data_IF_196125637825
#
_entry.id   IF_196125637825
#
_cell.length_a   1.000
_cell.length_b   1.000
_cell.length_c   1.000
_cell.angle_alpha   90.00
_cell.angle_beta   90.00
_cell.angle_gamma   90.00
#
_symmetry.space_group_name_H-M   'P 1'
#
loop_
_entity.id
_entity.type
_entity.pdbx_description
1 polymer ?
#
# COMPACT_ATOMS: atom_id res chain seq x y z
N UNK A 1 2.25 13.18 -0.61
CA UNK A 1 3.59 14.15 -0.83
C UNK A 1 4.55 13.79 -0.28
N UNK A 2 4.59 13.59 1.39
CA UNK A 2 6.43 13.90 1.41
C UNK A 2 6.89 12.23 1.01
N UNK A 3 6.65 11.27 1.09
CA UNK A 3 7.47 10.21 0.58
C UNK A 3 7.65 10.63 -1.10
N UNK A 4 6.84 11.29 -1.64
CA UNK A 4 7.77 11.03 -3.40
C UNK A 4 8.91 12.59 -2.85
N UNK A 5 8.89 13.33 -2.40
CA UNK A 5 9.55 14.08 -1.97
C UNK A 5 10.70 13.48 -1.59
N UNK A 6 10.72 12.91 -0.60
CA UNK A 6 11.75 12.00 -0.48
C UNK A 6 12.50 10.98 -1.30
N UNK A 7 11.39 10.36 -1.91
CA UNK A 7 12.02 9.55 -3.14
C UNK A 7 12.95 10.79 -4.10
N UNK A 8 12.10 11.57 -4.76
CA UNK A 8 12.83 12.21 -5.71
C UNK A 8 13.93 12.49 -5.19
N UNK A 9 14.84 13.18 -3.93
CA UNK A 9 15.80 13.52 -3.40
C UNK A 9 16.64 12.14 -3.52
N UNK A 10 16.50 11.33 -3.21
CA UNK A 10 17.05 10.23 -3.21
C UNK A 10 17.32 9.58 -4.58
N UNK A 11 16.53 9.69 -5.72
CA UNK A 11 17.01 8.98 -7.07
C UNK A 11 16.71 10.55 -7.76
N UNK A 12 17.29 11.16 -7.51
CA UNK A 12 17.55 12.61 -8.92
C UNK A 12 17.92 12.38 -10.19
N UNK A 13 18.22 11.30 -10.46
CA UNK A 13 18.54 10.80 -11.34
C UNK A 13 17.19 10.21 -12.45
N UNK A 14 16.75 9.58 -11.75
CA UNK A 14 15.13 9.14 -12.12
C UNK A 14 14.19 10.45 -12.78
N UNK A 15 14.10 11.19 -11.21
CA UNK A 15 12.96 12.23 -11.65
C UNK A 15 13.05 13.63 -11.85
N UNK A 16 13.65 13.36 -13.05
CA UNK A 16 14.10 14.79 -13.86
C UNK A 16 13.21 15.18 -14.77
N UNK A 17 13.44 16.45 -15.41
CA UNK A 17 12.57 16.88 -16.75
C UNK A 17 12.37 16.43 -17.64
N UNK A 18 13.56 15.00 -18.07
CA UNK A 18 13.90 14.60 -19.06
C UNK A 18 13.40 13.76 -18.85
N UNK A 19 12.61 12.63 -17.42
CA UNK A 19 11.65 11.51 -17.32
C UNK A 19 10.24 11.51 -18.21
N UNK A 20 9.86 11.35 -19.16
CA UNK A 20 8.54 11.07 -19.67
C UNK A 20 7.34 10.44 -18.56
N UNK A 21 6.50 10.57 -18.99
CA UNK A 21 4.91 9.98 -18.90
C UNK A 21 5.15 8.40 -19.12
N UNK A 22 5.97 7.86 -20.10
CA UNK A 22 5.90 6.96 -20.92
C UNK A 22 7.26 5.82 -19.62
N UNK A 23 7.66 6.67 -18.86
CA UNK A 23 8.58 5.80 -18.13
C UNK A 23 8.02 5.96 -16.94
N UNK A 24 7.01 6.07 -16.74
CA UNK A 24 6.63 5.75 -15.19
C UNK A 24 5.52 4.95 -15.36
N UNK A 25 5.39 3.97 -15.22
CA UNK A 25 4.15 3.17 -14.71
C UNK A 25 3.35 3.28 -13.42
N UNK A 26 2.25 3.29 -13.70
CA UNK A 26 1.40 3.73 -12.46
C UNK A 26 -0.05 2.90 -11.75
N UNK A 27 0.05 2.31 -11.17
CA UNK A 27 -0.96 1.02 -10.76
C UNK A 27 -1.50 1.37 -9.43
N UNK A 28 -2.67 1.32 -9.32
CA UNK A 28 -3.34 1.74 -7.85
C UNK A 28 -5.10 0.50 -8.00
N UNK A 29 -5.00 0.14 -6.58
CA UNK A 29 -6.65 -0.21 -6.24
C UNK A 29 -7.25 0.34 -6.82
N UNK A 30 -8.62 -0.14 -6.92
CA UNK A 30 -9.95 0.35 -7.37
C UNK A 30 -10.19 1.52 -6.09
N UNK A 31 -9.33 1.47 -5.04
CA UNK A 31 -10.05 2.51 -3.83
C UNK A 31 -10.00 3.32 -4.00
N UNK A 32 -10.71 4.34 -3.75
CA UNK A 32 -10.49 6.07 -3.27
C UNK A 32 -9.32 6.35 -2.89
N UNK A 33 -9.13 5.85 -1.43
CA UNK A 33 -7.61 6.36 -0.68
C UNK A 33 -6.45 6.11 -1.35
N UNK A 34 -6.09 4.84 -1.91
CA UNK A 34 -4.76 4.42 -2.65
C UNK A 34 -4.59 5.03 -4.12
N UNK A 35 -5.95 5.90 -4.95
CA UNK A 35 -5.57 6.56 -6.28
C UNK A 35 -5.14 7.77 -5.75
N UNK A 36 -6.11 8.34 -4.55
CA UNK A 36 -5.39 9.78 -4.42
C UNK A 36 -4.27 9.44 -3.43
N UNK A 37 -3.66 8.80 -2.44
CA UNK A 37 -2.05 8.72 -2.02
C UNK A 37 -1.24 8.57 -3.30
N UNK A 38 -1.52 8.08 -4.79
CA UNK A 38 -0.58 7.46 -5.72
C UNK A 38 -0.61 9.08 -6.56
N UNK A 39 -1.59 9.64 -6.46
CA UNK A 39 -1.54 11.37 -7.15
C UNK A 39 -1.01 11.86 -6.04
N UNK A 40 -1.28 11.94 -5.05
CA UNK A 40 -0.32 12.86 -3.95
C UNK A 40 1.16 12.54 -3.64
N UNK A 41 1.55 11.17 -3.87
CA UNK A 41 3.09 10.67 -3.86
C UNK A 41 3.64 11.17 -5.25
N UNK A 42 2.94 10.98 -6.33
CA UNK A 42 3.31 12.01 -7.95
C UNK A 42 3.43 13.14 -7.52
N UNK A 43 2.86 13.98 -7.24
CA UNK A 43 3.23 15.93 -6.93
C UNK A 43 4.06 15.82 -5.78
N UNK A 44 4.66 14.68 -5.07
CA UNK A 44 6.08 15.41 -4.64
C UNK A 44 6.97 14.57 -5.46
N UNK A 45 6.96 13.75 -6.12
CA UNK A 45 8.18 13.06 -7.37
C UNK A 45 8.18 14.19 -8.58
N UNK A 46 7.28 14.92 -9.20
CA UNK A 46 7.14 15.53 -10.01
C UNK A 46 6.52 16.76 -9.59
N UNK A 47 6.82 17.79 -8.79
CA UNK A 47 5.89 18.70 -8.69
C UNK A 47 5.65 19.91 -9.73
N UNK A 48 4.54 20.90 -9.44
CA UNK A 48 4.20 21.91 -10.41
C UNK A 48 5.40 22.78 -10.54
N UNK A 49 5.66 22.91 -11.60
CA UNK A 49 6.29 23.57 -12.71
C UNK A 49 7.73 22.64 -12.98
N UNK A 50 7.64 21.44 -13.22
CA UNK A 50 8.96 20.63 -13.04
C UNK A 50 8.73 20.87 -14.78
N UNK A 51 7.79 20.13 -15.13
CA UNK A 51 7.57 20.02 -16.83
C UNK A 51 7.05 21.71 -17.36
N UNK A 52 7.87 21.70 -18.71
CA UNK A 52 7.66 22.70 -19.90
C UNK A 52 6.99 22.01 -19.95
N UNK A 53 5.34 21.31 -20.12
CA UNK A 53 3.81 21.26 -20.99
C UNK A 53 3.25 22.13 -21.16
N UNK A 54 3.79 23.04 -22.14
CA UNK A 54 3.09 24.23 -22.57
C UNK A 54 1.89 24.07 -23.67
N UNK A 55 1.04 24.70 -24.26
CA UNK A 55 0.24 24.79 -25.10
C UNK A 55 0.76 24.72 -26.20
N UNK A 56 1.28 23.35 -27.09
CA UNK A 56 1.92 23.60 -27.89
C UNK A 56 0.49 23.19 -29.57
N UNK A 57 -0.26 23.26 -29.22
CA UNK A 57 -1.49 23.39 -30.43
C UNK A 57 -1.41 24.74 -31.05
N UNK A 58 -1.62 24.54 -32.80
CA UNK A 58 -1.71 25.59 -33.23
C UNK A 58 -3.18 26.34 -32.76
N UNK A 59 -3.24 28.09 -32.87
CA UNK A 59 -4.33 28.40 -32.02
C UNK A 59 -5.83 27.89 -32.79
N UNK A 60 -5.60 27.75 -34.78
CA UNK A 60 -6.75 27.29 -35.19
C UNK A 60 -6.84 25.86 -35.42
N UNK A 61 -6.45 24.84 -34.79
CA UNK A 61 -6.11 23.83 -34.92
C UNK A 61 -8.02 22.79 -34.62
N UNK A 62 -8.05 22.68 -36.10
CA UNK A 62 -10.09 22.13 -35.94
C UNK A 62 -10.12 20.85 -35.61
N UNK A 63 -8.71 19.74 -35.27
CA UNK A 63 -8.77 18.60 -34.71
C UNK A 63 -8.34 18.73 -33.08
N UNK A 64 -8.30 19.93 -32.13
CA UNK A 64 -7.52 19.72 -30.75
C UNK A 64 -8.35 21.07 -30.38
N UNK A 65 -8.62 22.06 -31.02
CA UNK A 65 -9.82 22.16 -30.94
C UNK A 65 -11.71 21.70 -30.18
N UNK A 66 -12.01 21.91 -28.91
CA UNK A 66 -12.98 21.38 -28.18
C UNK A 66 -14.29 22.00 -29.62
N UNK A 67 -15.53 21.02 -30.08
CA UNK A 67 -16.19 21.35 -31.12
C UNK A 67 -17.24 22.30 -30.54
N UNK A 68 -16.94 23.05 -29.84
CA UNK A 68 -17.55 24.54 -29.23
C UNK A 68 -17.84 25.52 -30.39
N UNK A 69 -18.99 25.92 -30.96
CA UNK A 69 -19.01 27.35 -32.23
C UNK A 69 -17.97 28.53 -31.12
N UNK A 70 -16.67 28.85 -32.55
CA UNK A 70 -16.10 30.13 -31.50
C UNK A 70 -14.88 29.79 -30.34
N UNK A 71 -14.68 28.17 -30.65
CA UNK A 71 -13.16 28.00 -29.84
C UNK A 71 -12.03 28.34 -30.34
N UNK A 72 -11.18 29.18 -29.62
CA UNK A 72 -10.11 29.49 -29.91
C UNK A 72 -8.94 28.98 -28.53
N UNK A 73 -7.69 29.07 -29.11
CA UNK A 73 -6.78 28.70 -28.64
C UNK A 73 -6.31 30.18 -27.67
N UNK A 74 -6.66 30.93 -26.62
CA UNK A 74 -5.93 31.88 -26.41
C UNK A 74 -4.74 31.83 -25.33
N UNK A 75 -4.23 30.67 -24.97
CA UNK A 75 -3.43 30.29 -24.08
C UNK A 75 -2.19 29.82 -24.63
N UNK A 76 -2.18 30.04 -26.03
CA UNK A 76 -0.61 29.41 -26.46
C UNK A 76 0.41 30.35 -25.90
N UNK A 77 1.59 29.26 -25.45
CA UNK A 77 2.90 29.61 -24.75
C UNK A 77 2.69 29.51 -23.11
N UNK A 78 0.95 29.48 -22.50
CA UNK A 78 1.23 29.26 -21.00
C UNK A 78 1.19 27.58 -20.61
N UNK A 79 1.46 27.33 -19.81
CA UNK A 79 1.64 25.77 -19.30
C UNK A 79 -0.28 25.59 -19.69
N UNK A 80 0.28 23.90 -19.88
CA UNK A 80 -1.13 23.39 -20.41
C UNK A 80 -2.22 22.85 -19.42
N UNK A 81 -1.44 22.95 -17.90
CA UNK A 81 -2.32 23.13 -16.61
C UNK A 81 -1.90 24.34 -15.75
N UNK A 82 -2.24 24.53 -14.83
CA UNK A 82 -2.54 25.99 -13.90
C UNK A 82 -1.09 25.09 -12.91
N UNK A 83 -0.79 26.24 -12.72
CA UNK A 83 1.15 25.75 -11.95
C UNK A 83 2.05 24.97 -12.72
N UNK A 84 1.74 24.59 -14.39
CA UNK A 84 2.19 23.69 -14.69
C UNK A 84 2.23 22.43 -13.96
N UNK A 85 0.99 21.33 -13.68
CA UNK A 85 0.99 20.40 -13.15
C UNK A 85 0.84 19.58 -13.90
N UNK A 86 1.44 18.38 -14.11
CA UNK A 86 1.89 17.05 -14.96
C UNK A 86 1.00 16.11 -14.74
N UNK A 87 -0.23 15.94 -15.52
CA UNK A 87 -0.78 14.62 -15.35
C UNK A 87 -0.16 13.09 -15.79
N UNK A 88 -0.49 12.32 -14.80
CA UNK A 88 0.16 10.88 -15.20
C UNK A 88 -1.40 9.69 -14.91
N UNK A 89 -1.41 9.36 -16.13
CA UNK A 89 -2.81 7.86 -16.16
C UNK A 89 -1.91 6.83 -14.83
N UNK A 90 -3.42 6.61 -14.02
CA UNK A 90 -3.19 5.90 -13.37
C UNK A 90 -3.65 4.68 -13.90
N UNK A 91 -3.64 3.11 -13.92
CA UNK A 91 -3.99 1.94 -14.12
C UNK A 91 -4.61 1.31 -13.22
N UNK A 92 -5.94 1.38 -12.97
CA UNK A 92 -6.74 0.99 -12.09
C UNK A 92 -7.95 -0.16 -12.79
N UNK A 93 -7.60 -1.10 -12.36
CA UNK A 93 -8.91 -2.14 -12.60
C UNK A 93 -9.90 -2.32 -11.36
N UNK A 94 -11.27 -3.10 -12.24
CA UNK A 94 -12.05 -3.33 -11.43
C UNK A 94 -12.05 -3.83 -10.15
N UNK A 95 -12.84 -3.94 -9.12
CA UNK A 95 -12.67 -4.76 -7.63
C UNK A 95 -12.67 -6.14 -7.87
N UNK A 96 -13.24 -7.24 -9.28
CA UNK A 96 -13.30 -8.29 -9.39
C UNK A 96 -12.22 -8.93 -10.70
N UNK A 97 -11.55 -7.61 -11.24
CA UNK A 97 -10.32 -8.09 -12.19
C UNK A 97 -9.11 -7.72 -11.82
N UNK A 98 -8.98 -7.42 -10.68
CA UNK A 98 -8.02 -6.64 -9.49
C UNK A 98 -7.38 -7.81 -9.21
N UNK A 99 -6.59 -8.76 -9.98
CA UNK A 99 -5.73 -9.51 -9.56
C UNK A 99 -4.06 -8.81 -9.01
N UNK A 100 -3.88 -7.66 -9.00
CA UNK A 100 -2.82 -7.23 -8.91
C UNK A 100 -2.60 -6.44 -6.96
N UNK A 101 -3.60 -6.53 -6.81
CA UNK A 101 -3.68 -5.91 -5.12
C UNK A 101 -4.55 -7.06 -4.28
N UNK A 102 -5.37 -6.95 -4.14
CA UNK A 102 -5.85 -8.19 -3.58
C UNK A 102 -7.73 -8.92 -4.73
N UNK A 103 -7.80 -9.71 -5.06
CA UNK A 103 -9.20 -10.10 -5.59
C UNK A 103 -10.39 -9.84 -4.31
N UNK A 104 -11.71 -9.47 -5.04
CA UNK A 104 -12.34 -9.97 -3.79
C UNK A 104 -12.93 -10.84 -3.93
N UNK A 105 -14.01 -11.49 -2.94
CA UNK A 105 -14.68 -12.50 -2.47
C UNK A 105 -15.04 -13.37 -3.68
N UNK A 106 -15.70 -12.35 -4.08
CA UNK A 106 -16.68 -12.95 -5.54
C UNK A 106 -15.96 -13.26 -6.62
N UNK A 107 -14.37 -12.92 -6.96
CA UNK A 107 -13.52 -12.88 -8.18
C UNK A 107 -12.67 -14.46 -7.16
N UNK A 108 -12.72 -14.46 -5.77
CA UNK A 108 -11.61 -15.48 -5.35
C UNK A 108 -12.17 -16.40 -3.81
N UNK A 109 -13.32 -16.80 -4.06
CA UNK A 109 -13.87 -17.30 -3.00
C UNK A 109 -13.52 -18.67 -2.17
N UNK A 110 -12.57 -19.11 -2.68
CA UNK A 110 -11.73 -19.96 -1.84
C UNK A 110 -10.77 -19.26 -1.29
N UNK A 111 -10.18 -18.95 -1.51
CA UNK A 111 -9.18 -18.17 -0.42
C UNK A 111 -9.82 -17.05 0.36
N UNK A 112 -11.03 -16.57 0.24
CA UNK A 112 -11.87 -15.80 1.62
C UNK A 112 -12.19 -16.97 2.91
N UNK A 113 -12.75 -18.24 2.14
CA UNK A 113 -12.86 -19.48 3.09
C UNK A 113 -11.75 -19.88 3.67
N UNK A 114 -10.89 -19.80 3.44
CA UNK A 114 -9.64 -20.46 3.69
C UNK A 114 -9.47 -19.83 4.56
N UNK A 115 -9.22 -18.66 4.29
CA UNK A 115 -8.52 -16.81 5.29
C UNK A 115 -9.28 -17.10 6.65
N UNK A 116 -10.95 -17.10 6.35
CA UNK A 116 -11.92 -17.28 6.96
C UNK A 116 -11.83 -18.29 8.27
N UNK A 117 -11.61 -19.51 7.80
CA UNK A 117 -11.23 -20.35 8.53
C UNK A 117 -9.84 -20.54 9.62
N UNK A 118 -9.07 -20.21 8.61
CA UNK A 118 -7.64 -19.49 9.40
C UNK A 118 -7.36 -18.73 10.95
N UNK A 119 -8.59 -17.74 10.64
CA UNK A 119 -8.42 -16.52 11.09
C UNK A 119 -9.14 -17.00 12.55
N UNK A 120 -10.20 -17.88 12.39
CA UNK A 120 -11.06 -18.90 13.14
C UNK A 120 -9.92 -19.52 14.47
N UNK A 121 -9.36 -20.81 13.45
CA UNK A 121 -8.17 -21.29 14.46
C UNK A 121 -7.33 -20.53 14.98
N UNK A 122 -6.76 -19.43 14.73
CA UNK A 122 -5.66 -18.66 15.23
C UNK A 122 -6.34 -17.87 16.21
N UNK A 123 -7.80 -17.38 16.29
CA UNK A 123 -8.31 -16.78 17.19
C UNK A 123 -8.91 -17.68 18.63
N UNK A 124 -9.04 -18.69 18.03
CA UNK A 124 -9.25 -19.95 18.96
C UNK A 124 -7.98 -19.97 19.68
N UNK A 125 -6.61 -20.60 18.69
CA UNK A 125 -5.28 -21.04 19.32
C UNK A 125 -5.26 -19.60 20.60
N UNK A 126 -5.29 -18.47 20.57
CA UNK A 126 -5.09 -17.04 21.08
C UNK A 126 -5.74 -16.58 22.14
N UNK A 127 -6.88 -17.72 22.45
CA UNK A 127 -7.95 -17.08 23.40
C UNK A 127 -7.30 -16.47 24.59
N UNK A 128 -6.64 -17.00 25.07
CA UNK A 128 -5.82 -16.37 26.16
C UNK A 128 -5.60 -14.82 26.17
N UNK A 129 -4.89 -14.35 24.88
CA UNK A 129 -4.48 -13.19 24.71
C UNK A 129 -5.71 -12.24 24.45
N UNK A 130 -6.67 -13.13 23.76
CA UNK A 130 -7.77 -12.36 23.35
C UNK A 130 -8.87 -12.01 24.26
N UNK A 131 -9.19 -12.68 25.30
CA UNK A 131 -9.59 -12.38 26.75
C UNK A 131 -9.03 -11.42 27.45
N UNK A 132 -7.77 -11.43 27.85
CA UNK A 132 -6.89 -10.65 28.40
C UNK A 132 -7.18 -9.11 27.76
N UNK A 133 -7.26 -8.95 26.20
CA UNK A 133 -7.56 -7.65 25.75
C UNK A 133 -8.97 -7.54 26.00
N UNK A 134 -10.18 -7.77 25.96
CA UNK A 134 -11.65 -7.62 25.87
C UNK A 134 -11.45 -7.61 27.04
N UNK A 135 -10.98 -8.04 28.34
CA UNK A 135 -11.09 -7.53 30.06
C UNK A 135 -11.03 -6.50 30.45
N UNK A 136 -9.73 -5.77 29.77
CA UNK A 136 -9.34 -4.36 29.66
C UNK A 136 -9.76 -3.58 29.18
N UNK A 137 -10.53 -3.89 27.69
CA UNK A 137 -11.99 -3.06 27.28
C UNK A 137 -13.03 -2.81 27.49
N UNK A 138 -13.19 -3.89 28.68
CA UNK A 138 -14.67 -3.96 29.37
C UNK A 138 -14.47 -2.97 30.74
N UNK A 139 -13.36 -3.06 31.30
CA UNK A 139 -12.78 -2.14 32.69
C UNK A 139 -12.88 -0.77 32.15
N UNK A 140 -12.12 -0.22 31.09
CA UNK A 140 -12.18 1.27 30.54
C UNK A 140 -14.00 1.80 29.63
N UNK A 141 -14.99 0.31 30.06
CA UNK A 141 -16.51 1.09 29.46
C UNK A 141 -16.67 0.35 27.91
N UNK A 142 -15.96 -0.74 27.57
CA UNK A 142 -16.28 -0.97 25.76
C UNK A 142 -17.45 -1.80 26.51
N UNK A 143 -18.01 -2.06 26.67
CA UNK A 143 -19.30 -3.37 26.62
C UNK A 143 -19.67 -4.23 25.41
N UNK A 144 -19.06 -5.19 25.71
CA UNK A 144 -18.78 -6.16 24.58
C UNK A 144 -20.76 -6.60 24.26
N UNK A 145 -21.45 -6.58 25.48
CA UNK A 145 -22.76 -7.11 25.10
C UNK A 145 -23.74 -5.72 24.44
N UNK A 146 -23.24 -4.62 24.51
CA UNK A 146 -23.88 -3.75 24.31
C UNK A 146 -23.37 -3.56 22.69
N UNK A 147 -22.09 -3.80 22.44
CA UNK A 147 -21.56 -3.47 21.07
C UNK A 147 -21.47 -4.79 19.67
N UNK A 148 -21.45 -6.09 20.47
CA UNK A 148 -21.20 -6.92 19.46
C UNK A 148 -22.17 -7.90 19.68
N UNK A 149 -23.02 -7.75 21.06
CA UNK A 149 -24.29 -8.50 21.72
C UNK A 149 -23.50 -10.33 22.38
N UNK A 150 -21.96 -10.17 22.64
CA UNK A 150 -21.41 -11.39 23.26
C UNK A 150 -20.59 -10.94 24.56
N UNK A 151 -20.74 -12.25 25.57
CA UNK A 151 -19.94 -12.17 26.88
C UNK A 151 -18.72 -11.62 26.76
N UNK A 152 -17.31 -11.42 25.49
CA UNK A 152 -16.19 -11.33 25.20
C UNK A 152 -16.24 -10.45 24.03
N UNK A 153 -15.47 -9.87 23.58
CA UNK A 153 -14.96 -9.58 22.36
C UNK A 153 -14.17 -10.83 21.78
N UNK A 154 -14.32 -11.24 20.51
CA UNK A 154 -14.14 -11.46 19.76
C UNK A 154 -12.28 -10.81 18.73
N UNK A 155 -11.91 -12.10 18.91
CA UNK A 155 -10.70 -11.13 17.96
C UNK A 155 -11.00 -10.10 17.00
N UNK A 156 -11.94 -10.43 15.87
CA UNK A 156 -11.97 -9.52 14.81
C UNK A 156 -12.70 -8.10 15.38
N UNK A 157 -13.88 -8.70 16.87
CA UNK A 157 -13.83 -7.16 16.97
C UNK A 157 -13.26 -6.71 17.34
N UNK A 158 -12.43 -6.73 18.75
CA UNK A 158 -10.80 -6.32 18.93
C UNK A 158 -10.34 -5.56 17.75
N UNK A 159 -9.73 -6.39 16.73
CA UNK A 159 -9.48 -5.83 15.17
C UNK A 159 -9.87 -4.57 15.09
N UNK A 160 -10.95 -4.57 14.73
CA UNK A 160 -11.95 -3.52 14.68
C UNK A 160 -11.97 -2.43 15.51
N UNK A 161 -11.91 -2.35 16.46
CA UNK A 161 -11.59 -1.96 17.73
C UNK A 161 -10.17 -0.73 17.44
N UNK A 162 -9.13 -1.83 16.91
CA UNK A 162 -7.78 -1.42 17.22
C UNK A 162 -7.68 -0.27 15.73
N UNK A 163 -8.43 -0.76 14.86
CA UNK A 163 -8.70 0.11 13.47
C UNK A 163 -8.84 1.46 13.79
N UNK A 164 -10.17 1.20 14.06
CA UNK A 164 -10.68 3.02 14.69
C UNK A 164 -10.00 3.70 15.71
N UNK A 165 -9.51 2.87 16.59
CA UNK A 165 -8.50 3.53 17.44
C UNK A 165 -7.23 4.23 17.15
N UNK A 166 -6.64 3.48 15.62
CA UNK A 166 -5.32 3.66 14.79
C UNK A 166 -5.75 5.04 14.20
N UNK A 167 -7.07 5.23 13.51
CA UNK A 167 -7.67 5.88 13.14
C UNK A 167 -7.84 7.63 13.74
N UNK A 168 -8.32 6.95 15.23
CA UNK A 168 -8.54 8.16 15.64
C UNK A 168 -7.29 8.98 15.89
N UNK A 169 -6.40 8.06 16.25
CA UNK A 169 -4.69 8.35 17.04
C UNK A 169 -4.42 9.22 15.72
N UNK A 170 -4.25 8.64 14.45
CA UNK A 170 -3.73 9.06 13.78
C UNK A 170 -4.02 10.57 13.23
N UNK A 171 -5.34 10.75 13.62
CA UNK A 171 -6.08 12.36 13.52
C UNK A 171 -6.00 13.01 14.30
N UNK A 172 -6.01 12.81 15.55
CA UNK A 172 -5.90 13.65 16.65
C UNK A 172 -5.78 13.78 17.61
N UNK A 173 -3.79 13.36 17.23
CA UNK A 173 -2.70 13.34 17.84
C UNK A 173 -2.66 12.44 19.37
N UNK A 174 -3.90 12.49 19.83
CA UNK A 174 -3.98 11.33 21.01
C UNK A 174 -4.52 9.83 20.66
N UNK A 175 -4.65 8.91 21.71
CA UNK A 175 -5.99 7.94 21.67
C UNK A 175 -7.48 8.28 22.20
N UNK A 176 -8.48 8.09 22.15
CA UNK A 176 -9.58 7.86 23.27
C UNK A 176 -9.43 8.08 24.56
N UNK A 177 -10.39 8.63 24.80
CA UNK A 177 -9.81 9.74 26.26
C UNK A 177 -10.11 7.90 27.33
N UNK A 178 -10.60 6.89 27.06
CA UNK A 178 -10.62 5.86 27.75
C UNK A 178 -9.73 4.84 27.71
N UNK A 179 -8.67 5.03 26.31
CA UNK A 179 -8.11 4.07 26.26
C UNK A 179 -6.59 4.37 26.38
N UNK A 180 -5.70 3.91 27.25
CA UNK A 180 -4.87 3.77 28.06
C UNK A 180 -3.57 2.99 26.79
N UNK A 181 -2.36 3.53 26.67
CA UNK A 181 -1.32 3.47 26.14
C UNK A 181 -1.16 1.98 25.76
N UNK A 182 -1.25 0.97 27.03
CA UNK A 182 -1.18 -0.06 27.10
C UNK A 182 -2.11 -0.74 26.78
N UNK A 183 -3.69 -0.74 26.59
CA UNK A 183 -4.51 -1.02 25.86
C UNK A 183 -4.65 -1.20 24.81
N UNK A 184 -3.73 0.14 24.35
CA UNK A 184 -3.28 -0.17 22.23
C UNK A 184 -2.54 -0.79 21.79
N UNK A 185 -1.34 -1.11 22.68
CA UNK A 185 -0.21 -2.04 22.39
C UNK A 185 -0.26 -3.25 22.23
N UNK A 186 -1.88 -3.58 23.52
CA UNK A 186 -1.95 -5.05 23.46
C UNK A 186 -2.52 -5.34 22.09
N UNK A 187 -3.65 -4.35 21.49
CA UNK A 187 -4.45 -4.42 20.53
C UNK A 187 -3.94 -4.74 19.54
N UNK A 188 -2.82 -3.16 19.32
CA UNK A 188 -1.81 -3.38 18.25
C UNK A 188 -1.23 -5.14 17.87
N UNK A 189 -0.70 -5.78 19.21
CA UNK A 189 0.12 -6.70 19.08
C UNK A 189 -0.78 -7.84 18.42
N UNK A 190 -2.43 -8.18 19.25
CA UNK A 190 -3.62 -8.80 18.71
C UNK A 190 -3.98 -8.39 17.28
N UNK A 191 -4.25 -7.71 16.93
CA UNK A 191 -4.55 -7.22 15.57
C UNK A 191 -3.50 -7.69 14.65
N UNK A 192 -2.27 -7.67 14.62
CA UNK A 192 -1.08 -8.01 14.42
C UNK A 192 -1.23 -9.75 13.58
N UNK A 193 -1.32 -10.27 14.80
CA UNK A 193 -1.45 -11.44 14.92
C UNK A 193 -2.58 -12.33 13.78
N UNK A 194 -3.88 -11.44 13.88
CA UNK A 194 -4.94 -11.86 12.94
C UNK A 194 -5.20 -11.13 11.66
N UNK A 195 -4.38 -10.24 11.35
CA UNK A 195 -3.91 -9.30 10.46
C UNK A 195 -2.67 -10.65 9.47
N UNK A 196 -2.02 -10.72 10.36
CA UNK A 196 -1.05 -11.70 9.11
C UNK A 196 -1.45 -13.38 8.79
N UNK A 197 -3.00 -14.19 10.15
CA UNK A 197 -3.19 -15.02 9.66
C UNK A 197 -4.15 -15.14 8.14
N UNK A 198 -4.41 -13.65 7.68
CA UNK A 198 -4.92 -13.33 6.38
C UNK A 198 -4.16 -14.08 5.53
N UNK A 199 -3.01 -14.00 5.40
CA UNK A 199 -2.12 -15.16 4.76
C UNK A 199 -1.54 -16.06 5.00
N UNK A 200 -2.57 -17.50 5.93
CA UNK A 200 -2.57 -17.99 6.14
C UNK A 200 -1.55 -18.81 7.01
N UNK A 201 -1.40 -19.98 7.40
CA UNK A 201 -0.28 -20.66 8.00
C UNK A 201 0.36 -21.41 6.16
N UNK A 202 1.75 -20.69 5.78
CA UNK A 202 2.79 -21.31 4.97
C UNK A 202 2.02 -20.28 3.50
N UNK A 203 2.94 -20.82 3.02
CA UNK A 203 3.25 -20.04 1.07
C UNK A 203 1.84 -19.93 0.11
N UNK A 204 1.28 -20.67 0.85
CA UNK A 204 -0.12 -20.73 -0.39
C UNK A 204 -1.24 -19.22 -0.43
N UNK A 205 -1.47 -18.82 0.92
CA UNK A 205 -2.11 -17.65 0.56
C UNK A 205 -1.28 -16.20 0.75
N UNK A 206 -0.35 -16.24 0.86
CA UNK A 206 0.96 -15.20 1.03
C UNK A 206 1.39 -14.83 -0.44
N UNK A 207 1.06 -16.24 -1.59
CA UNK A 207 1.27 -15.76 -2.72
C UNK A 207 0.21 -15.29 -3.33
N UNK A 208 -1.18 -15.20 -3.18
CA UNK A 208 -2.34 -15.28 -3.47
C UNK A 208 -2.32 -13.78 -4.09
N UNK A 209 -1.47 -13.25 -2.09
CA UNK A 209 -1.53 -11.41 -2.34
C UNK A 209 -0.31 -11.12 -3.05
N UNK A 210 0.68 -11.38 -3.29
CA UNK A 210 2.11 -11.21 -3.52
C UNK A 210 2.42 -11.42 -5.54
N UNK A 211 2.22 -12.53 -5.41
CA UNK A 211 2.49 -13.43 -6.74
C UNK A 211 2.65 -12.63 -7.92
N UNK A 212 1.66 -12.36 -8.27
CA UNK A 212 1.09 -10.75 -9.55
C UNK A 212 1.61 -9.95 -9.28
N UNK A 213 1.80 -9.23 -8.51
CA UNK A 213 2.64 -8.02 -7.98
C UNK A 213 4.17 -8.12 -8.58
N UNK A 214 4.84 -9.78 -7.68
CA UNK A 214 5.89 -9.74 -8.19
C UNK A 214 6.58 -10.17 -9.48
N UNK A 215 5.29 -10.71 -10.46
CA UNK A 215 5.51 -10.87 -11.62
C UNK A 215 5.67 -9.68 -12.58
N UNK A 216 5.09 -8.63 -11.81
CA UNK A 216 4.97 -6.88 -12.72
C UNK A 216 6.46 -6.42 -12.53
N UNK A 217 6.57 -6.55 -11.19
CA UNK A 217 8.17 -6.15 -11.08
C UNK A 217 9.11 -7.14 -11.40
N UNK A 218 9.16 -8.23 -11.81
CA UNK A 218 9.88 -8.86 -12.28
C UNK A 218 10.31 -8.56 -13.66
N UNK A 219 8.92 -8.14 -14.45
CA UNK A 219 8.49 -8.11 -15.98
C UNK A 219 9.12 -6.69 -15.95
N UNK A 220 9.32 -5.55 -15.24
CA UNK A 220 9.83 -4.50 -15.38
C UNK A 220 11.13 -4.60 -15.23
N UNK A 221 11.78 -4.90 -14.24
CA UNK A 221 12.88 -5.66 -14.39
C UNK A 221 14.12 -6.05 -15.78
N UNK A 222 13.32 -6.91 -15.85
CA UNK A 222 13.51 -7.57 -17.54
C UNK A 222 13.59 -6.57 -18.59
N UNK A 223 12.69 -5.62 -18.78
CA UNK A 223 12.74 -4.72 -19.69
C UNK A 223 13.97 -4.18 -19.90
N UNK A 224 14.81 -3.47 -18.65
CA UNK A 224 15.86 -2.98 -18.54
C UNK A 224 17.09 -4.23 -18.66
N UNK A 225 16.96 -5.48 -18.32
CA UNK A 225 18.09 -6.32 -18.05
C UNK A 225 18.39 -7.25 -19.69
N UNK A 226 16.67 -7.06 -20.50
CA UNK A 226 17.20 -7.84 -21.73
C UNK A 226 17.29 -6.49 -22.75
N UNK A 227 17.07 -5.73 -22.81
CA UNK A 227 17.19 -4.55 -23.76
C UNK A 227 16.65 -4.27 -24.99
N UNK A 228 15.48 -5.53 -24.76
CA UNK A 228 14.56 -5.26 -26.06
C UNK A 228 13.42 -4.08 -25.92
N UNK A 229 13.37 -3.21 -25.05
CA UNK A 229 12.60 -2.02 -25.11
C UNK A 229 13.29 -0.96 -25.38
N UNK A 230 13.23 0.14 -26.08
CA UNK A 230 14.22 1.02 -25.98
C UNK A 230 13.67 2.45 -25.32
N UNK A 231 13.03 2.23 -24.66
CA UNK A 231 12.38 3.12 -23.46
C UNK A 231 11.56 2.42 -22.40
N UNK A 232 12.27 1.90 -21.49
CA UNK A 232 11.92 0.74 -20.67
C UNK A 232 11.37 1.72 -19.38
N UNK A 233 10.58 1.61 -18.36
CA UNK A 233 9.66 2.17 -17.18
C UNK A 233 10.97 2.43 -16.50
N UNK A 234 11.32 3.79 -16.09
CA UNK A 234 12.39 3.72 -14.87
C UNK A 234 11.73 3.82 -13.53
N UNK A 235 9.93 4.14 -13.19
CA UNK A 235 9.94 4.28 -11.90
C UNK A 235 8.39 3.31 -11.80
N UNK A 236 7.76 2.38 -11.53
CA UNK A 236 6.56 2.10 -11.06
C UNK A 236 6.08 2.26 -9.71
N UNK A 237 4.81 2.62 -9.99
CA UNK A 237 4.04 2.43 -8.07
C UNK A 237 3.11 1.81 -8.34
N UNK A 238 2.97 0.69 -7.51
CA UNK A 238 1.95 0.02 -6.97
C UNK A 238 1.26 0.21 -5.33
N UNK A 239 -0.03 1.17 -5.81
CA UNK A 239 -0.46 2.03 -4.96
C UNK A 239 -1.68 1.45 -4.37
N UNK A 240 -1.68 0.59 -2.98
CA UNK A 240 -2.16 -0.81 -2.84
C UNK A 240 -1.93 -0.53 -1.03
N UNK A 241 -2.53 -1.71 -0.23
CA UNK A 241 -2.97 -1.33 0.96
C UNK A 241 -1.67 -1.88 1.73
N UNK A 242 -2.06 -1.53 3.36
CA UNK A 242 -1.92 -2.09 4.22
C UNK A 242 -1.32 -3.86 3.94
N UNK A 243 -2.28 -4.48 3.59
CA UNK A 243 -2.59 -5.90 3.54
C UNK A 243 -1.21 -6.37 2.44
N UNK A 244 -1.09 -5.46 1.35
CA UNK A 244 -0.19 -5.22 0.16
C UNK A 244 1.27 -5.82 0.84
N UNK A 245 1.72 -4.48 1.55
CA UNK A 245 2.56 -4.47 2.57
C UNK A 245 3.03 -5.51 3.28
N UNK A 246 2.27 -5.91 4.02
CA UNK A 246 2.04 -6.91 5.13
C UNK A 246 1.93 -8.84 4.22
N UNK A 247 1.81 -8.85 3.22
CA UNK A 247 1.55 -9.93 2.20
C UNK A 247 2.96 -10.22 2.33
N UNK A 248 3.61 -9.01 1.50
CA UNK A 248 4.94 -9.13 1.23
C UNK A 248 5.80 -9.43 2.09
N UNK A 249 5.77 -8.83 3.47
CA UNK A 249 6.61 -9.03 4.92
C UNK A 249 6.41 -10.56 4.76
N UNK A 250 5.09 -10.85 5.00
CA UNK A 250 4.96 -12.25 5.12
C UNK A 250 5.79 -13.65 4.14
N UNK A 251 5.62 -12.97 3.26
CA UNK A 251 5.72 -13.90 1.64
C UNK A 251 7.46 -14.05 1.41
N UNK A 252 8.19 -12.60 2.23
CA UNK A 252 9.72 -12.45 2.35
C UNK A 252 10.07 -13.28 3.47
N UNK A 253 9.54 -13.83 4.57
CA UNK A 253 9.61 -14.07 5.46
C UNK A 253 9.99 -13.15 6.70
N UNK A 254 9.72 -12.16 6.57
CA UNK A 254 10.40 -11.11 7.20
C UNK A 254 9.19 -10.68 8.70
N UNK A 255 8.18 -11.61 8.49
CA UNK A 255 7.40 -11.60 9.45
C UNK A 255 6.36 -13.26 9.75
N UNK A 256 5.78 -13.43 10.93
CA UNK A 256 5.02 -14.48 10.82
C UNK A 256 4.28 -14.71 12.05
N UNK A 257 3.04 -15.43 12.36
CA UNK A 257 2.52 -15.44 12.90
C UNK A 257 3.34 -15.80 14.73
N UNK A 258 4.18 -16.63 14.55
CA UNK A 258 5.00 -16.90 16.00
C UNK A 258 6.10 -15.74 16.15
N UNK A 259 6.76 -14.76 15.26
CA UNK A 259 6.88 -14.06 16.08
C UNK A 259 5.97 -12.63 16.21
N UNK A 260 4.96 -12.12 15.81
CA UNK A 260 3.86 -11.69 16.11
C UNK A 260 3.76 -12.32 17.65
N UNK A 261 3.41 -13.42 17.89
CA UNK A 261 2.90 -14.22 18.94
C UNK A 261 3.81 -14.01 20.23
N UNK A 262 5.14 -14.05 19.81
CA UNK A 262 6.49 -14.08 20.88
C UNK A 262 6.20 -12.17 21.43
N UNK A 263 5.99 -11.12 20.46
CA UNK A 263 5.86 -10.16 20.53
C UNK A 263 5.28 -9.67 21.71
N UNK A 264 3.60 -10.78 21.27
CA UNK A 264 2.48 -10.16 21.80
C UNK A 264 2.61 -10.80 23.43
N UNK A 265 3.24 -11.83 23.52
CA UNK A 265 3.54 -12.32 25.21
C UNK A 265 5.34 -11.61 25.60
N UNK A 266 5.44 -10.34 25.07
CA UNK A 266 6.56 -9.85 25.49
C UNK A 266 7.74 -10.38 25.11
N UNK A 267 8.14 -11.63 24.55
CA UNK A 267 9.47 -12.18 23.90
C UNK A 267 9.49 -11.73 22.99
N UNK A 268 11.21 -11.67 22.73
CA UNK A 268 12.04 -11.09 21.69
C UNK A 268 11.99 -12.08 20.80
N UNK A 269 11.33 -11.55 19.32
CA UNK A 269 11.93 -12.69 18.22
C UNK A 269 13.04 -13.04 17.92
N UNK A 270 13.15 -14.25 17.21
CA UNK A 270 14.90 -14.90 16.97
C UNK A 270 14.58 -14.26 15.43
N UNK A 271 13.75 -13.70 14.82
CA UNK A 271 13.67 -13.49 13.42
C UNK A 271 13.23 -11.93 13.01
N UNK A 272 13.61 -11.27 12.28
CA UNK A 272 12.80 -10.23 11.58
C UNK A 272 11.29 -10.19 11.66
N UNK A 273 10.24 -9.24 12.54
CA UNK A 273 9.20 -9.61 12.61
C UNK A 273 8.63 -8.07 12.40
N UNK A 274 8.23 -8.13 11.15
CA UNK A 274 7.20 -6.93 10.71
C UNK A 274 5.89 -6.66 11.21
N UNK A 275 5.31 -5.89 11.64
CA UNK A 275 3.97 -5.46 12.45
C UNK A 275 2.97 -4.89 11.49
N UNK A 276 1.87 -4.55 11.66
CA UNK A 276 1.23 -3.83 11.01
C UNK A 276 1.91 -2.60 10.31
N UNK A 277 1.22 -2.58 8.89
CA UNK A 277 2.07 -1.65 8.04
C UNK A 277 1.45 -0.36 9.05
N UNK A 278 2.24 1.11 9.01
CA UNK A 278 2.12 2.11 9.00
C UNK A 278 1.24 3.03 8.07
N UNK A 279 0.86 4.02 7.78
CA UNK A 279 0.34 5.09 6.86
C UNK A 279 1.41 5.47 6.06
N UNK A 280 1.44 5.21 4.11
CA UNK A 280 2.56 5.19 3.89
C UNK A 280 3.74 4.59 3.91
N UNK A 281 4.04 3.14 4.13
CA UNK A 281 4.42 2.31 4.03
C UNK A 281 5.00 1.81 3.14
N UNK A 282 6.26 1.24 2.55
CA UNK A 282 6.21 1.31 1.23
C UNK A 282 7.33 0.26 1.19
N UNK A 283 7.40 -0.86 0.26
CA UNK A 283 8.59 -1.68 -0.23
C UNK A 283 9.49 -1.14 -1.25
N UNK A 284 10.48 -0.71 -1.59
CA UNK A 284 11.30 -0.63 -2.63
C UNK A 284 11.88 -1.15 -3.97
N UNK A 285 12.01 -1.51 -4.85
CA UNK A 285 12.76 -2.93 -5.12
C UNK A 285 13.94 -1.83 -6.13
N UNK A 286 15.24 -1.80 -6.00
CA UNK A 286 15.81 -0.97 -6.89
C UNK A 286 16.95 -2.00 -7.87
N UNK A 287 16.26 -1.91 -8.97
CA UNK A 287 17.93 -2.64 -9.78
C UNK A 287 18.78 -1.50 -10.08
N UNK A 288 19.56 -2.11 -9.66
CA UNK A 288 20.76 -2.09 -9.82
C UNK A 288 21.80 -2.24 -10.93
N UNK A 289 22.78 -1.65 -11.76
CA UNK A 289 23.84 -2.19 -12.68
C UNK A 289 25.22 -1.97 -11.93
N UNK A 290 26.18 -3.07 -11.81
CA UNK A 290 27.10 -3.01 -10.93
C UNK A 290 28.35 -2.16 -11.61
N UNK A 291 28.86 -0.99 -11.64
CA UNK A 291 30.05 -0.54 -12.32
C UNK A 291 31.27 -1.69 -12.67
N UNK A 292 31.42 -2.54 -11.87
CA UNK A 292 32.88 -3.19 -11.98
C UNK A 292 32.26 -4.70 -12.68
N UNK A 293 31.10 -5.63 -12.21
CA UNK A 293 30.64 -6.47 -13.21
C UNK A 293 30.03 -6.34 -14.33
N UNK A 294 28.98 -5.27 -14.44
CA UNK A 294 28.20 -4.99 -15.12
C UNK A 294 26.84 -5.51 -15.16
N UNK A 295 26.70 -6.20 -13.75
CA UNK A 295 25.63 -7.59 -14.09
C UNK A 295 24.46 -6.42 -13.18
N UNK A 296 23.53 -7.07 -13.30
CA UNK A 296 22.11 -5.95 -12.37
C UNK A 296 22.20 -6.62 -11.39
N UNK A 297 21.44 -6.21 -10.38
CA UNK A 297 21.16 -7.07 -8.92
C UNK A 297 19.69 -6.30 -8.35
N UNK A 298 18.95 -6.55 -7.37
CA UNK A 298 17.85 -6.11 -6.74
C UNK A 298 18.32 -5.95 -5.38
N UNK A 299 18.22 -4.65 -4.87
CA UNK A 299 18.22 -4.17 -3.65
C UNK A 299 16.80 -3.63 -2.76
N UNK A 300 16.05 -4.88 -2.21
CA UNK A 300 14.82 -4.36 -1.57
C UNK A 300 15.42 -3.41 -0.15
N UNK A 301 14.26 -2.55 0.18
CA UNK A 301 14.27 -1.66 0.86
C UNK A 301 13.04 -1.55 1.75
N UNK A 302 12.75 -1.56 2.46
CA UNK A 302 11.95 -1.74 3.65
C UNK A 302 11.59 -0.28 4.51
#
# INVERSE_FOLDING_TARGET
YNLGVTLRKKYPEIFTTKTTTQQINLYSSPVHRCQQSAASQLMGLFPTGLYDLNISVAPESPMLLADFEGTQNELVGNSALPNAYAPFPLIVNTDITDNLFMPVEQACPVMFKTMIETKGKISAKYADLVLAVSDMLAQVGYDPKKLVSQDSFSADDIGWIFDETFAYRNFYDKLPDNITQEIYEKMEKLAGILFIAMFGEGAQLSKVHSHQMALQILAGMKQWTEGKVQTPAKFRLYSGHDTNVLGWAAGLGLSSIECLTDIARGKTPTVPCFTIPKFASSFVFELRKSSDTQEFFVKPLL
#
